data_IF_447736776321
#
_entry.id   IF_447736776321
#
_cell.length_a   1.000
_cell.length_b   1.000
_cell.length_c   1.000
_cell.angle_alpha   90.00
_cell.angle_beta   90.00
_cell.angle_gamma   90.00
#
_symmetry.space_group_name_H-M   'P 1'
#
loop_
_entity.id
_entity.type
_entity.pdbx_description
1 polymer ?
#
# COMPACT_ATOMS: atom_id res chain seq x y z
N UNK A 1 -1.34 -38.11 -8.29
CA UNK A 1 -1.11 -37.33 -9.25
C UNK A 1 -1.69 -36.25 -8.70
N UNK A 2 -1.59 -35.37 -7.89
CA UNK A 2 -2.14 -34.19 -6.92
C UNK A 2 -2.06 -33.02 -8.09
N UNK A 3 -3.35 -32.06 -8.09
CA UNK A 3 -3.18 -30.83 -9.06
C UNK A 3 -2.58 -29.64 -8.31
N UNK A 4 -3.01 -29.80 -6.80
CA UNK A 4 -2.20 -28.73 -5.54
C UNK A 4 -0.69 -28.76 -6.02
N UNK A 5 0.21 -29.25 -6.38
CA UNK A 5 1.41 -30.01 -6.13
C UNK A 5 1.43 -28.75 -7.78
N UNK A 6 0.96 -29.45 -8.92
CA UNK A 6 0.96 -28.85 -10.03
C UNK A 6 1.20 -27.09 -10.10
N UNK A 7 -0.34 -27.10 -9.30
CA UNK A 7 -0.32 -25.31 -8.98
C UNK A 7 0.81 -24.96 -8.56
N UNK A 8 1.30 -25.50 -7.24
CA UNK A 8 2.71 -24.38 -6.35
C UNK A 8 4.16 -24.77 -7.48
N UNK A 9 4.03 -25.78 -7.97
CA UNK A 9 5.72 -26.19 -8.58
C UNK A 9 5.75 -25.23 -10.22
N UNK A 10 4.45 -25.63 -10.96
CA UNK A 10 4.58 -25.37 -12.33
C UNK A 10 4.03 -24.10 -12.19
N UNK A 11 2.95 -23.37 -11.79
CA UNK A 11 1.65 -22.59 -12.26
C UNK A 11 2.40 -21.05 -10.98
N UNK A 12 2.91 -21.02 -10.10
CA UNK A 12 3.40 -20.24 -9.60
C UNK A 12 4.54 -19.96 -10.11
N UNK A 13 5.87 -20.56 -10.51
CA UNK A 13 7.35 -20.32 -10.67
C UNK A 13 6.82 -19.60 -12.61
N UNK A 14 6.06 -20.34 -12.92
CA UNK A 14 5.90 -19.75 -14.69
C UNK A 14 5.40 -18.17 -14.25
N UNK A 15 4.19 -18.16 -13.22
CA UNK A 15 3.88 -16.49 -12.95
C UNK A 15 4.01 -15.48 -12.72
N UNK A 16 5.54 -15.76 -11.30
CA UNK A 16 6.40 -15.14 -11.07
C UNK A 16 6.74 -13.51 -11.11
N UNK A 17 7.20 -13.49 -12.56
CA UNK A 17 7.12 -12.09 -12.92
C UNK A 17 5.86 -11.31 -12.98
N UNK A 18 4.84 -11.44 -13.55
CA UNK A 18 3.55 -10.94 -13.14
C UNK A 18 2.99 -11.17 -11.74
N UNK A 19 3.19 -12.20 -10.83
CA UNK A 19 2.62 -12.22 -9.50
C UNK A 19 3.80 -10.79 -8.94
N UNK A 20 4.72 -10.88 -9.30
CA UNK A 20 5.62 -9.64 -8.92
C UNK A 20 5.37 -8.46 -9.18
N UNK A 21 4.73 -7.79 -10.17
CA UNK A 21 4.26 -7.12 -10.61
C UNK A 21 2.94 -6.39 -9.61
N UNK A 22 1.99 -7.60 -9.58
CA UNK A 22 0.89 -7.63 -9.02
C UNK A 22 0.68 -7.20 -7.40
N UNK A 23 1.85 -7.93 -6.57
CA UNK A 23 2.40 -7.45 -5.68
C UNK A 23 2.77 -5.70 -5.29
N UNK A 24 3.53 -6.27 -6.19
CA UNK A 24 4.30 -4.40 -6.26
C UNK A 24 3.19 -3.51 -5.97
N UNK A 25 2.08 -3.55 -7.36
CA UNK A 25 1.08 -2.63 -7.50
C UNK A 25 0.28 -2.62 -6.18
N UNK A 26 -0.70 -4.03 -5.61
CA UNK A 26 -1.04 -4.08 -4.64
C UNK A 26 -0.35 -3.09 -3.80
N UNK A 27 0.97 -3.16 -3.14
CA UNK A 27 1.10 -2.66 -1.79
C UNK A 27 1.35 -1.13 -1.94
N UNK A 28 1.62 -0.52 -3.52
CA UNK A 28 1.27 0.54 -3.39
C UNK A 28 -0.24 1.14 -3.74
N UNK A 29 -0.88 0.76 -3.91
CA UNK A 29 -2.61 0.56 -3.82
C UNK A 29 -3.51 0.75 -2.47
N UNK A 30 -2.52 -0.37 -1.88
CA UNK A 30 -3.24 -0.80 -0.43
C UNK A 30 -2.48 1.08 0.60
N UNK A 31 -1.38 1.96 0.51
CA UNK A 31 -0.97 2.68 1.22
C UNK A 31 -1.34 4.22 0.57
N UNK A 32 -1.56 3.44 -0.76
CA UNK A 32 -2.31 5.12 -1.14
C UNK A 32 -4.13 5.20 -1.23
N UNK A 33 -4.80 4.30 -0.72
CA UNK A 33 -6.18 4.02 -0.37
C UNK A 33 -6.51 4.70 1.18
N UNK A 34 -6.16 6.09 1.23
CA UNK A 34 -6.52 6.68 2.30
C UNK A 34 -8.00 6.77 2.26
N UNK A 35 -8.65 6.78 1.77
CA UNK A 35 -10.44 7.39 1.68
C UNK A 35 -11.01 6.11 2.32
N UNK A 36 -10.79 4.82 1.92
CA UNK A 36 -11.46 3.70 2.48
C UNK A 36 -12.21 4.08 3.89
N UNK A 37 -11.41 4.42 4.62
CA UNK A 37 -11.06 4.31 6.15
C UNK A 37 -12.36 5.84 6.51
N UNK A 38 -12.16 6.83 5.93
CA UNK A 38 -12.96 8.12 5.87
C UNK A 38 -14.68 7.37 5.20
N UNK A 39 -14.43 6.68 3.87
CA UNK A 39 -15.82 6.31 3.72
C UNK A 39 -16.44 5.41 4.07
N UNK A 40 -15.95 4.36 4.85
CA UNK A 40 -16.26 3.32 5.69
C UNK A 40 -16.93 4.19 7.09
N UNK A 41 -16.20 5.29 7.83
CA UNK A 41 -17.07 5.60 9.22
C UNK A 41 -17.71 6.78 8.77
N UNK A 42 -17.70 7.49 7.96
CA UNK A 42 -18.94 8.84 7.57
C UNK A 42 -17.88 9.95 8.09
N UNK A 43 -16.66 10.46 8.63
CA UNK A 43 -16.34 10.95 9.33
C UNK A 43 -14.56 10.90 8.91
N UNK A 44 -14.46 12.30 9.03
CA UNK A 44 -12.76 12.56 8.89
C UNK A 44 -12.35 13.40 9.98
N UNK A 45 -11.83 13.12 11.56
CA UNK A 45 -11.08 12.13 11.56
C UNK A 45 -12.34 10.71 11.60
N UNK A 46 -11.83 9.26 11.73
CA UNK A 46 -12.20 8.32 11.59
C UNK A 46 -12.61 8.19 13.47
N UNK A 47 -13.54 7.68 13.74
CA UNK A 47 -13.92 8.06 15.24
C UNK A 47 -12.21 6.80 16.11
N UNK A 48 -11.95 7.13 16.64
CA UNK A 48 -10.68 6.77 18.14
C UNK A 48 -9.27 6.24 16.52
N UNK A 49 -9.42 7.18 15.60
CA UNK A 49 -8.25 6.82 14.58
C UNK A 49 -7.93 5.80 13.85
N UNK A 50 -9.39 4.85 14.46
CA UNK A 50 -8.82 3.36 14.15
C UNK A 50 -8.90 2.98 12.62
N UNK A 51 -9.47 3.88 11.70
CA UNK A 51 -9.25 3.51 9.88
C UNK A 51 -8.21 4.65 9.34
N UNK A 52 -7.77 5.64 10.39
CA UNK A 52 -6.87 6.53 9.87
C UNK A 52 -5.23 6.46 9.03
N UNK A 53 -5.24 6.00 8.04
CA UNK A 53 -4.47 6.01 7.02
C UNK A 53 -3.50 7.54 7.30
N UNK A 54 -1.98 7.22 6.72
CA UNK A 54 -1.10 8.03 6.22
C UNK A 54 -1.63 9.14 5.44
N UNK A 55 -1.92 8.42 4.54
CA UNK A 55 -2.67 9.67 3.63
C UNK A 55 -3.63 10.20 4.18
N UNK A 56 -4.69 10.06 5.00
CA UNK A 56 -5.71 10.80 5.42
C UNK A 56 -5.47 11.76 6.25
N UNK A 57 -3.82 11.70 7.05
CA UNK A 57 -2.94 12.67 7.71
C UNK A 57 -2.50 13.49 6.16
N UNK A 58 -2.02 13.28 5.84
CA UNK A 58 -1.79 14.00 4.62
C UNK A 58 -2.39 15.29 3.77
N UNK A 59 -3.96 14.68 4.04
CA UNK A 59 -4.90 15.07 2.72
C UNK A 59 -5.55 16.36 4.22
N UNK A 60 -5.19 15.83 6.14
CA UNK A 60 -5.97 16.53 6.40
C UNK A 60 -5.41 18.04 6.89
N UNK A 61 -3.55 18.27 6.56
CA UNK A 61 -2.74 18.75 6.78
C UNK A 61 -2.98 19.69 5.70
N UNK A 62 -2.53 18.88 4.15
CA UNK A 62 -2.94 19.24 3.09
C UNK A 62 -3.93 20.49 2.74
N UNK A 63 -5.02 20.15 2.98
CA UNK A 63 -6.00 20.92 2.58
C UNK A 63 -7.64 21.01 3.42
N UNK A 64 -6.91 20.88 5.33
CA UNK A 64 -8.02 21.71 6.01
C UNK A 64 -6.93 22.82 7.04
N UNK A 65 -5.22 22.77 6.92
CA UNK A 65 -4.59 23.39 7.47
C UNK A 65 -4.00 24.27 6.64
N UNK A 66 -3.80 24.03 5.35
CA UNK A 66 -3.02 24.76 4.08
C UNK A 66 -1.27 24.53 4.59
N UNK A 67 -0.73 23.64 5.34
CA UNK A 67 0.59 22.94 5.57
C UNK A 67 1.03 22.40 4.77
N UNK A 68 1.01 22.98 3.26
CA UNK A 68 1.61 22.04 1.92
C UNK A 68 3.18 21.14 2.43
N UNK A 69 4.03 21.90 2.93
CA UNK A 69 5.07 21.64 3.15
C UNK A 69 5.20 20.56 4.32
N UNK A 70 3.94 20.84 5.20
CA UNK A 70 4.64 19.51 6.02
C UNK A 70 4.03 18.13 5.83
N UNK A 71 2.25 18.47 5.07
CA UNK A 71 1.94 17.44 3.81
C UNK A 71 2.72 16.92 3.06
N UNK A 72 3.74 17.85 2.03
CA UNK A 72 5.12 17.02 1.63
C UNK A 72 5.41 16.70 1.97
N UNK A 73 6.25 16.88 3.46
CA UNK A 73 7.44 15.75 3.94
C UNK A 73 6.73 14.73 4.48
N UNK A 74 6.13 14.49 4.99
CA UNK A 74 5.07 13.39 5.37
C UNK A 74 5.12 12.98 4.27
N UNK A 75 4.56 13.28 3.12
CA UNK A 75 3.88 12.34 1.85
C UNK A 75 5.47 11.60 1.16
N UNK A 76 6.82 12.67 1.16
CA UNK A 76 8.15 11.66 0.95
C UNK A 76 8.00 10.43 2.16
N UNK A 77 8.07 10.91 3.18
CA UNK A 77 8.98 9.93 4.37
C UNK A 77 7.44 8.33 3.87
N UNK A 78 6.20 8.46 3.24
CA UNK A 78 5.65 7.46 3.02
C UNK A 78 6.08 6.81 2.31
N UNK A 79 6.39 7.46 0.50
CA UNK A 79 7.32 7.19 -0.23
C UNK A 79 8.23 6.26 0.03
N UNK A 80 9.05 6.53 1.10
CA UNK A 80 10.19 5.97 1.58
C UNK A 80 9.79 4.51 2.04
N UNK A 81 8.72 4.43 2.91
CA UNK A 81 8.16 2.95 3.48
C UNK A 81 7.80 2.27 2.35
N UNK A 82 6.70 2.58 1.40
CA UNK A 82 6.21 2.25 0.18
C UNK A 82 7.82 1.86 -0.51
N UNK A 83 8.58 1.95 -1.02
CA UNK A 83 9.82 1.61 -1.65
C UNK A 83 10.51 0.56 -0.92
N UNK A 84 10.46 1.21 0.35
CA UNK A 84 11.47 -0.60 1.39
C UNK A 84 10.19 -1.55 1.20
N UNK A 85 8.90 -1.79 1.30
CA UNK A 85 8.41 -2.63 0.86
C UNK A 85 8.87 -3.55 -0.25
N UNK A 86 8.17 -2.15 -1.46
CA UNK A 86 8.18 -2.58 -2.35
C UNK A 86 9.70 -3.78 -3.14
N UNK A 87 11.16 -2.90 -2.49
CA UNK A 87 11.96 -3.52 -2.29
C UNK A 87 12.14 -4.76 -2.25
N UNK A 88 12.02 -4.76 -0.60
CA UNK A 88 11.77 -6.37 -0.06
C UNK A 88 10.76 -7.50 -0.43
N UNK A 89 9.61 -6.90 -1.31
CA UNK A 89 8.63 -7.48 -2.38
C UNK A 89 9.58 -7.87 -3.41
N UNK A 90 10.43 -7.38 -4.07
CA UNK A 90 11.48 -7.49 -5.56
C UNK A 90 12.54 -8.44 -4.73
N UNK A 91 12.86 -8.53 -3.77
CA UNK A 91 14.11 -9.31 -3.14
C UNK A 91 13.63 -10.75 -2.83
N UNK A 92 12.54 -10.92 -2.18
CA UNK A 92 11.70 -12.08 -2.10
C UNK A 92 10.87 -13.12 -3.63
N UNK A 93 10.77 -12.53 -4.46
CA UNK A 93 10.03 -13.44 -5.37
C UNK A 93 11.42 -13.04 -6.95
N UNK A 94 11.94 -12.21 -6.67
CA UNK A 94 13.33 -12.57 -7.51
C UNK A 94 14.85 -13.97 -7.65
N UNK A 95 14.46 -14.20 -6.21
CA UNK A 95 14.73 -15.73 -6.20
C UNK A 95 14.07 -17.02 -7.10
#
# INVERSE_FOLDING_TARGET
KNRFQELIYITVPAMKPQMLFGAVMAIVNTFSNGMIGVQLTGANPTPGYAGQLIVNHIDDYGFLRYEMGYAAAVSVVLLMIIYLFSHFAKKLFSE
#
